data_IF_796895233949
#
_entry.id   IF_796895233949
#
_cell.length_a   1.000
_cell.length_b   1.000
_cell.length_c   1.000
_cell.angle_alpha   90.00
_cell.angle_beta   90.00
_cell.angle_gamma   90.00
#
_symmetry.space_group_name_H-M   'P 1'
#
loop_
_entity.id
_entity.type
_entity.pdbx_description
1 polymer ?
#
# COMPACT_ATOMS: atom_id res chain seq x y z
N UNK A 1 -13.61 -2.48 -13.48
CA UNK A 1 -12.68 -1.28 -12.91
C UNK A 1 -11.47 -1.70 -13.03
N UNK A 2 -10.91 -0.63 -14.64
CA UNK A 2 -9.54 -1.27 -14.92
C UNK A 2 -8.82 -0.72 -13.11
N UNK A 3 -8.07 -1.36 -12.63
CA UNK A 3 -7.13 -0.83 -11.83
C UNK A 3 -6.11 0.27 -12.76
N UNK A 4 -6.26 1.61 -12.11
CA UNK A 4 -5.47 3.01 -12.75
C UNK A 4 -4.13 2.33 -12.20
N UNK A 5 -3.01 2.46 -13.59
CA UNK A 5 -1.76 2.55 -13.65
C UNK A 5 -1.24 3.73 -12.91
N UNK A 6 -0.53 2.68 -11.53
CA UNK A 6 0.64 3.55 -10.64
C UNK A 6 1.58 4.08 -11.89
N UNK A 7 1.65 5.53 -11.59
CA UNK A 7 2.46 6.05 -12.42
C UNK A 7 3.94 6.61 -11.73
N UNK A 8 4.32 6.51 -11.15
CA UNK A 8 5.75 6.22 -10.45
C UNK A 8 6.07 5.07 -9.32
N UNK A 9 7.27 4.45 -9.34
CA UNK A 9 7.62 3.49 -8.36
C UNK A 9 7.95 4.54 -7.01
N UNK A 10 7.23 4.03 -6.41
CA UNK A 10 7.33 4.73 -4.54
C UNK A 10 8.40 4.25 -3.45
N UNK A 11 8.63 2.93 -3.88
CA UNK A 11 9.54 2.03 -3.00
C UNK A 11 9.77 1.27 -3.49
N UNK A 12 11.05 1.42 -3.09
CA UNK A 12 12.95 0.87 -3.32
C UNK A 12 12.69 -0.72 -3.45
N UNK A 13 12.08 -1.04 -2.61
CA UNK A 13 12.50 -2.98 -2.69
C UNK A 13 10.69 -2.95 -3.52
N UNK A 14 10.06 -2.55 -4.00
CA UNK A 14 8.85 -3.03 -4.93
C UNK A 14 8.98 -3.73 -6.11
N UNK A 15 9.86 -4.22 -6.28
CA UNK A 15 10.76 -5.30 -6.96
C UNK A 15 10.74 -6.81 -6.63
N UNK A 16 10.49 -6.72 -5.59
CA UNK A 16 10.56 -7.59 -4.76
C UNK A 16 9.14 -8.95 -4.31
N UNK A 17 8.14 -7.87 -4.79
CA UNK A 17 6.72 -7.67 -5.01
C UNK A 17 6.62 -8.44 -6.28
N UNK A 18 5.72 -9.82 -6.05
CA UNK A 18 5.16 -9.93 -7.49
C UNK A 18 4.48 -8.82 -8.55
N UNK A 19 4.38 -9.00 -9.96
CA UNK A 19 4.04 -7.99 -10.62
C UNK A 19 2.47 -7.49 -10.29
N UNK A 20 1.81 -8.27 -10.56
CA UNK A 20 0.02 -8.08 -9.86
C UNK A 20 0.32 -7.13 -8.57
N UNK A 21 1.21 -7.65 -7.44
CA UNK A 21 1.24 -7.03 -5.91
C UNK A 21 1.04 -5.60 -6.21
N UNK A 22 2.57 -5.16 -7.01
CA UNK A 22 3.10 -4.25 -7.40
C UNK A 22 2.09 -2.88 -7.76
N UNK A 23 1.29 -3.56 -8.64
CA UNK A 23 0.09 -2.29 -8.79
C UNK A 23 -0.85 -1.83 -8.03
N UNK A 24 -1.43 -2.54 -7.02
CA UNK A 24 -2.06 -3.02 -5.67
C UNK A 24 -1.56 -2.17 -4.93
N UNK A 25 0.02 -2.14 -4.30
CA UNK A 25 1.09 -1.42 -3.22
C UNK A 25 0.88 0.13 -3.91
N UNK A 26 1.25 0.47 -5.05
CA UNK A 26 1.26 2.18 -5.50
C UNK A 26 -0.01 2.28 -5.27
N UNK A 27 -0.90 1.80 -5.56
CA UNK A 27 -2.59 2.02 -5.95
C UNK A 27 -2.78 2.38 -4.17
N UNK A 28 -2.83 1.50 -3.21
CA UNK A 28 -3.14 1.95 -2.15
C UNK A 28 -2.30 2.67 -1.30
N UNK A 29 -0.86 3.07 -1.28
CA UNK A 29 -0.38 4.04 -1.35
C UNK A 29 -0.43 5.24 -1.64
N UNK A 30 -1.37 5.35 -3.17
CA UNK A 30 -1.56 6.83 -3.89
C UNK A 30 -2.92 7.40 -2.81
N UNK A 31 -3.75 6.18 -2.13
CA UNK A 31 -4.56 6.13 -1.49
C UNK A 31 -4.85 6.48 -0.18
N UNK A 32 -3.43 6.39 0.22
CA UNK A 32 -2.60 7.28 1.73
C UNK A 32 -2.84 6.03 2.88
N UNK A 33 -3.50 4.75 2.18
CA UNK A 33 -3.75 3.75 3.11
C UNK A 33 -2.53 2.61 3.82
N UNK A 34 -1.98 2.27 2.53
CA UNK A 34 0.08 1.95 3.08
C UNK A 34 0.79 3.21 2.91
N UNK A 35 2.07 3.11 4.04
CA UNK A 35 2.89 3.78 4.03
C UNK A 35 3.91 3.11 4.37
N UNK A 36 5.25 2.94 3.77
CA UNK A 36 6.53 2.65 3.91
C UNK A 36 6.75 2.22 5.37
N UNK A 37 8.11 1.94 5.98
CA UNK A 37 9.13 1.95 7.19
C UNK A 37 9.63 3.41 7.39
N UNK A 38 9.57 4.61 6.40
CA UNK A 38 10.30 6.22 7.08
C UNK A 38 11.28 5.65 5.88
N UNK A 39 12.24 4.69 5.72
CA UNK A 39 13.19 4.54 5.03
C UNK A 39 13.44 4.73 3.02
N UNK A 40 11.77 4.41 3.41
CA UNK A 40 11.39 4.34 1.64
C UNK A 40 11.30 2.95 1.16
N UNK A 41 10.86 2.28 2.14
CA UNK A 41 11.02 0.42 2.02
C UNK A 41 9.50 0.38 2.33
N UNK A 42 8.95 -0.78 1.53
CA UNK A 42 7.47 -1.39 1.82
C UNK A 42 7.71 -2.82 2.49
N UNK A 43 8.66 -3.56 2.10
CA UNK A 43 8.90 -4.68 2.89
C UNK A 43 8.11 -6.19 2.61
N UNK A 44 7.95 -6.30 1.30
CA UNK A 44 6.66 -7.24 0.58
C UNK A 44 6.66 -8.49 1.30
N UNK A 45 7.93 -9.12 1.37
CA UNK A 45 8.48 -10.38 1.90
C UNK A 45 8.04 -10.75 3.47
N UNK A 46 8.01 -8.96 4.34
CA UNK A 46 7.51 -9.52 5.82
C UNK A 46 5.94 -9.55 6.25
N UNK A 47 6.48 -10.69 7.18
CA UNK A 47 5.17 -10.71 8.45
C UNK A 47 5.05 -9.75 8.49
N UNK A 48 3.26 -9.23 8.44
CA UNK A 48 2.35 -8.12 8.75
C UNK A 48 2.30 -8.77 10.21
N UNK A 49 2.13 -7.85 11.24
CA UNK A 49 1.92 -7.80 12.32
C UNK A 49 0.29 -7.32 11.99
N UNK A 50 -0.30 -7.61 13.78
CA UNK A 50 -1.72 -7.33 13.74
C UNK A 50 -1.80 -6.14 14.44
N UNK A 51 -0.41 -5.10 14.92
CA UNK A 51 -0.69 -3.68 14.83
C UNK A 51 -0.80 -3.02 13.23
N UNK A 52 0.07 -3.55 12.89
CA UNK A 52 0.17 -2.99 11.07
C UNK A 52 -1.25 -3.09 10.34
N UNK A 53 -1.95 -4.32 10.56
CA UNK A 53 -3.11 -4.53 10.12
C UNK A 53 -3.91 -3.66 10.79
N UNK A 54 -4.30 -3.64 11.97
CA UNK A 54 -5.32 -2.85 12.40
C UNK A 54 -4.93 -1.47 11.86
N UNK A 55 -4.19 -0.67 11.67
CA UNK A 55 -3.40 0.16 11.55
C UNK A 55 -4.20 0.13 9.98
N UNK A 56 -4.21 -0.35 9.29
CA UNK A 56 -4.62 -1.00 8.03
C UNK A 56 -5.91 -0.86 7.83
N UNK A 57 -6.15 -1.13 8.76
CA UNK A 57 -8.12 -1.39 8.83
C UNK A 57 -8.68 0.05 8.90
N UNK A 58 -7.64 0.54 10.07
CA UNK A 58 -8.41 1.92 10.11
C UNK A 58 -8.16 3.31 9.52
N UNK A 59 -7.10 2.79 8.32
CA UNK A 59 -6.87 3.99 7.50
C UNK A 59 -7.44 3.96 6.34
N UNK A 60 -7.78 2.48 5.43
CA UNK A 60 -8.96 1.68 5.00
C UNK A 60 -10.61 2.42 5.42
N UNK A 61 -10.78 2.28 6.37
CA UNK A 61 -12.42 2.57 6.66
C UNK A 61 -12.69 4.47 6.62
N UNK A 62 -11.54 4.88 7.32
CA UNK A 62 -11.63 6.67 7.32
C UNK A 62 -11.85 7.19 5.34
N UNK A 63 -10.54 6.29 4.91
CA UNK A 63 -11.02 6.88 3.60
C UNK A 63 -12.47 6.33 2.79
N UNK A 64 -12.80 5.21 3.02
CA UNK A 64 -14.07 5.12 2.48
C UNK A 64 -15.06 5.78 2.81
N UNK A 65 -14.97 6.00 4.63
CA UNK A 65 -16.26 7.09 5.02
C UNK A 65 -15.67 8.90 4.13
N UNK A 66 -14.58 9.21 3.64
CA UNK A 66 -14.23 10.11 2.69
C UNK A 66 -14.59 10.24 1.50
N UNK A 67 -14.90 8.95 1.35
CA UNK A 67 -15.52 8.81 -0.20
C UNK A 67 -16.82 8.92 -0.23
N UNK A 68 -17.65 8.93 0.30
CA UNK A 68 -18.97 9.30 0.18
C UNK A 68 -20.07 10.51 0.48
#
# INVERSE_FOLDING_TARGET
MPLVEPQAVTFVDIEQASDWTRDYIEIARAAGIIGGDGNGMFRPADVLCRAELATLLVRLVGMLEQAI
#
